data_IF_413799707770
#
_entry.id   IF_413799707770
#
_cell.length_a   1.000
_cell.length_b   1.000
_cell.length_c   1.000
_cell.angle_alpha   90.00
_cell.angle_beta   90.00
_cell.angle_gamma   90.00
#
_symmetry.space_group_name_H-M   'P 1'
#
loop_
_entity.id
_entity.type
_entity.pdbx_description
1 polymer ?
#
# COMPACT_ATOMS: atom_id res chain seq x y z
N UNK A 1 -23.92 -24.81 -54.65
CA UNK A 1 -22.68 -24.81 -53.40
C UNK A 1 -22.57 -23.34 -53.10
N UNK A 2 -23.63 -22.66 -51.73
CA UNK A 2 -23.20 -21.83 -51.05
C UNK A 2 -23.30 -22.04 -49.52
N UNK A 3 -21.86 -21.63 -48.72
CA UNK A 3 -21.51 -22.14 -47.69
C UNK A 3 -22.07 -20.80 -46.91
N UNK A 4 -23.22 -21.27 -46.20
CA UNK A 4 -23.41 -20.22 -45.57
C UNK A 4 -22.91 -20.48 -43.71
N UNK A 5 -22.03 -19.77 -43.62
CA UNK A 5 -20.75 -19.47 -42.53
C UNK A 5 -21.93 -18.89 -41.42
N UNK A 6 -22.50 -19.31 -40.89
CA UNK A 6 -23.22 -18.99 -39.44
C UNK A 6 -22.18 -18.31 -38.72
N UNK A 7 -22.23 -17.10 -38.55
CA UNK A 7 -21.00 -16.14 -37.60
C UNK A 7 -21.40 -16.89 -36.00
N UNK A 8 -20.87 -17.49 -35.64
CA UNK A 8 -20.92 -17.33 -34.23
C UNK A 8 -21.06 -16.11 -33.28
N UNK A 9 -22.08 -15.83 -32.60
CA UNK A 9 -22.34 -14.79 -31.89
C UNK A 9 -21.36 -14.87 -30.90
N UNK A 10 -20.16 -13.71 -30.81
CA UNK A 10 -19.41 -13.27 -30.18
C UNK A 10 -20.33 -12.53 -28.67
N UNK A 11 -20.50 -13.38 -27.43
CA UNK A 11 -20.99 -13.41 -26.35
C UNK A 11 -20.90 -12.07 -26.28
N UNK A 12 -21.69 -11.03 -26.24
CA UNK A 12 -22.12 -9.75 -25.37
C UNK A 12 -22.56 -10.01 -23.89
N UNK A 13 -22.18 -9.75 -23.12
CA UNK A 13 -22.50 -10.35 -21.56
C UNK A 13 -23.76 -9.15 -21.64
N UNK A 14 -24.13 -8.45 -23.01
CA UNK A 14 -25.48 -7.22 -22.41
C UNK A 14 -26.82 -7.59 -21.73
N UNK A 15 -27.06 -8.31 -20.69
CA UNK A 15 -28.45 -8.43 -20.46
C UNK A 15 -29.49 -7.59 -20.75
N UNK A 16 -30.62 -8.28 -21.04
CA UNK A 16 -31.97 -7.99 -21.39
C UNK A 16 -31.97 -7.27 -20.33
N UNK A 17 -32.59 -5.68 -20.92
CA UNK A 17 -32.92 -4.26 -20.12
C UNK A 17 -31.59 -3.73 -19.77
N UNK A 18 -30.24 -3.42 -20.14
CA UNK A 18 -29.27 -3.21 -20.22
C UNK A 18 -29.55 -1.36 -20.40
N UNK A 19 -30.26 -1.17 -21.09
CA UNK A 19 -30.62 0.43 -21.67
C UNK A 19 -30.91 1.10 -19.62
N UNK A 20 -31.95 0.31 -19.29
CA UNK A 20 -32.58 0.78 -18.29
C UNK A 20 -31.29 1.12 -16.71
N UNK A 21 -30.30 0.28 -17.04
CA UNK A 21 -29.14 0.14 -15.66
C UNK A 21 -27.78 0.67 -16.21
N UNK A 22 -28.02 1.89 -17.05
CA UNK A 22 -26.83 2.23 -17.18
C UNK A 22 -26.18 3.26 -16.22
N UNK A 23 -25.17 2.93 -15.50
CA UNK A 23 -24.35 3.75 -14.72
C UNK A 23 -23.90 5.08 -15.33
N UNK A 24 -24.46 6.23 -15.20
CA UNK A 24 -23.78 7.31 -15.97
C UNK A 24 -22.78 8.26 -14.96
N UNK A 25 -21.91 8.72 -15.18
CA UNK A 25 -20.76 9.79 -14.62
C UNK A 25 -21.04 10.79 -14.84
N UNK A 26 -21.80 11.48 -15.65
CA UNK A 26 -22.03 12.93 -15.53
C UNK A 26 -21.95 13.49 -13.77
N UNK A 27 -22.28 12.96 -13.29
CA UNK A 27 -22.13 13.54 -11.83
C UNK A 27 -21.21 13.23 -10.84
N UNK A 28 -19.83 12.46 -11.31
CA UNK A 28 -18.43 12.30 -10.87
C UNK A 28 -17.70 14.08 -10.34
N UNK A 29 -17.94 14.79 -10.97
CA UNK A 29 -17.12 16.20 -10.96
C UNK A 29 -18.15 16.73 -9.35
N UNK A 30 -19.38 16.92 -9.28
CA UNK A 30 -20.30 17.35 -8.31
C UNK A 30 -20.03 16.36 -7.18
N UNK A 31 -19.90 14.93 -7.23
CA UNK A 31 -19.71 14.26 -6.21
C UNK A 31 -18.33 14.32 -5.59
N UNK A 32 -17.18 14.53 -6.07
CA UNK A 32 -15.98 15.10 -5.76
C UNK A 32 -15.97 16.37 -4.80
N UNK A 33 -16.80 17.63 -5.18
CA UNK A 33 -17.06 18.95 -5.10
C UNK A 33 -17.90 18.41 -3.56
N UNK A 34 -19.10 17.79 -3.59
CA UNK A 34 -19.45 17.06 -1.79
C UNK A 34 -18.48 16.49 -1.37
N UNK A 35 -18.08 15.70 -1.58
CA UNK A 35 -16.89 14.92 -1.07
C UNK A 35 -15.90 16.09 -0.12
N UNK A 36 -15.39 16.69 -1.10
CA UNK A 36 -14.59 17.72 -0.38
C UNK A 36 -14.90 19.08 0.57
N UNK A 37 -16.33 19.39 0.01
CA UNK A 37 -16.56 19.92 1.58
C UNK A 37 -17.60 19.55 2.09
N UNK A 38 -17.78 18.47 2.90
CA UNK A 38 -18.06 17.38 3.43
C UNK A 38 -16.82 16.95 4.37
N UNK A 39 -15.52 16.61 3.71
CA UNK A 39 -14.25 16.64 4.28
C UNK A 39 -13.78 18.12 4.81
N UNK A 40 -14.07 18.85 4.52
CA UNK A 40 -13.60 20.68 4.82
C UNK A 40 -14.60 20.58 6.55
N UNK A 41 -16.15 20.35 5.85
CA UNK A 41 -16.95 20.30 7.10
C UNK A 41 -16.61 19.67 8.54
N UNK A 42 -16.15 19.05 7.78
CA UNK A 42 -15.52 17.81 9.01
C UNK A 42 -14.06 18.25 9.92
N UNK A 43 -13.30 18.51 9.22
CA UNK A 43 -12.28 19.28 9.62
C UNK A 43 -12.71 20.72 10.49
N UNK A 44 -14.02 21.37 10.15
CA UNK A 44 -13.97 22.30 10.98
C UNK A 44 -14.82 22.22 12.51
N UNK A 45 -15.46 20.49 12.13
CA UNK A 45 -16.47 20.24 13.12
C UNK A 45 -14.94 19.70 14.14
N UNK A 46 -14.20 18.99 13.71
CA UNK A 46 -13.06 18.07 14.96
C UNK A 46 -11.84 19.17 14.83
N UNK A 47 -11.62 19.97 14.65
CA UNK A 47 -10.75 21.21 14.81
C UNK A 47 -9.19 20.47 15.03
N UNK A 48 -9.08 20.33 16.22
CA UNK A 48 -7.73 19.79 16.34
C UNK A 48 -7.39 18.32 16.10
N UNK A 49 -8.40 17.48 16.33
CA UNK A 49 -8.03 16.07 15.48
C UNK A 49 -8.08 15.82 14.04
N UNK A 50 -7.38 15.28 13.84
CA UNK A 50 -6.69 14.46 12.53
C UNK A 50 -7.88 14.37 11.34
N UNK A 51 -8.31 14.60 9.99
CA UNK A 51 -9.64 14.11 9.72
C UNK A 51 -8.90 13.20 9.29
N UNK A 52 -8.33 12.70 8.46
CA UNK A 52 -7.87 10.99 8.15
C UNK A 52 -8.44 10.21 9.04
N UNK A 53 -8.79 10.12 10.27
CA UNK A 53 -9.20 9.41 10.92
C UNK A 53 -7.80 8.79 12.00
N UNK A 54 -8.37 7.35 12.74
CA UNK A 54 -7.36 6.86 13.79
C UNK A 54 -6.44 6.33 13.23
N UNK A 55 -5.21 5.89 13.82
CA UNK A 55 -3.89 5.51 13.09
C UNK A 55 -4.44 4.01 12.93
N UNK A 56 -3.94 3.39 11.94
CA UNK A 56 -4.25 2.07 10.93
C UNK A 56 -3.22 1.24 11.68
N UNK A 57 -2.94 0.08 12.17
CA UNK A 57 -2.25 -0.83 11.59
C UNK A 57 -1.10 -1.10 10.50
N UNK A 58 0.03 -1.59 10.10
CA UNK A 58 0.47 -2.06 9.26
C UNK A 58 0.11 -3.78 8.94
N UNK A 59 -0.77 -4.40 8.09
CA UNK A 59 -1.20 -4.60 7.55
C UNK A 59 -0.74 -4.87 6.39
N UNK A 60 0.04 -6.35 6.28
CA UNK A 60 0.21 -7.09 4.59
C UNK A 60 -1.15 -7.90 4.23
N UNK A 61 -1.54 -7.87 2.88
CA UNK A 61 -2.66 -8.54 2.71
C UNK A 61 -1.91 -10.03 3.12
N UNK A 62 -3.13 -10.93 2.98
CA UNK A 62 -3.91 -12.38 4.39
C UNK A 62 -2.76 -13.40 3.64
N UNK A 63 -2.26 -13.32 2.44
CA UNK A 63 -1.23 -14.43 1.65
C UNK A 63 0.11 -14.64 2.15
N UNK A 64 0.54 -13.89 3.11
CA UNK A 64 1.74 -13.80 3.61
C UNK A 64 1.73 -13.67 5.17
N UNK A 65 2.01 -14.89 5.84
CA UNK A 65 2.10 -14.83 7.78
C UNK A 65 2.65 -13.61 8.33
N UNK A 66 2.11 -13.52 9.45
CA UNK A 66 2.13 -12.67 10.66
C UNK A 66 3.67 -12.31 10.75
N UNK A 67 4.19 -11.82 10.32
CA UNK A 67 6.07 -11.57 10.42
C UNK A 67 6.80 -10.82 11.87
N UNK A 68 7.37 -11.50 12.82
CA UNK A 68 7.70 -10.30 13.46
C UNK A 68 8.35 -9.28 13.36
N UNK A 69 8.87 -9.33 12.53
CA UNK A 69 9.28 -7.42 11.90
C UNK A 69 8.22 -6.92 11.51
N UNK A 70 6.80 -7.03 11.61
CA UNK A 70 5.88 -6.40 11.25
C UNK A 70 4.95 -6.20 12.91
N UNK A 71 5.03 -7.10 13.74
CA UNK A 71 4.74 -6.59 15.18
C UNK A 71 5.65 -5.91 15.68
N UNK A 72 7.20 -6.02 15.26
CA UNK A 72 8.31 -4.83 15.91
C UNK A 72 8.24 -3.62 15.05
N UNK A 73 7.22 -3.44 13.84
CA UNK A 73 7.48 -2.14 13.34
C UNK A 73 6.12 -1.47 13.77
N UNK A 74 5.22 -2.56 14.14
CA UNK A 74 3.62 -1.53 14.59
C UNK A 74 3.89 -1.20 16.18
N UNK A 75 4.71 -1.86 17.07
CA UNK A 75 4.86 -1.33 18.23
C UNK A 75 5.90 -0.25 18.16
N UNK A 76 6.73 -0.21 17.21
CA UNK A 76 7.63 1.39 16.79
C UNK A 76 6.88 2.06 16.42
N UNK A 77 5.99 2.01 15.99
CA UNK A 77 4.64 3.12 15.51
C UNK A 77 3.50 3.40 16.25
N UNK A 78 3.14 2.62 16.82
CA UNK A 78 2.48 3.16 18.43
C UNK A 78 3.62 4.07 19.29
N UNK A 79 4.78 3.67 19.69
CA UNK A 79 5.48 4.70 20.40
C UNK A 79 5.68 5.89 20.16
N UNK A 80 6.33 5.62 18.41
CA UNK A 80 6.23 6.78 18.14
C UNK A 80 4.96 7.95 18.13
N UNK A 81 3.73 7.42 17.67
CA UNK A 81 2.41 7.93 17.50
C UNK A 81 2.03 8.39 19.04
N UNK A 82 2.58 7.44 20.15
CA UNK A 82 2.10 8.50 21.47
C UNK A 82 3.17 8.99 21.80
N UNK A 83 4.30 9.57 21.55
CA UNK A 83 5.29 10.59 21.62
C UNK A 83 4.83 11.95 20.43
N UNK A 84 4.02 11.53 19.75
CA UNK A 84 3.58 12.85 18.53
C UNK A 84 2.07 13.21 19.23
N UNK A 85 1.53 12.56 20.01
CA UNK A 85 0.36 12.81 20.31
C UNK A 85 -0.01 13.88 21.52
N UNK A 86 -0.89 14.76 20.62
CA UNK A 86 -0.82 16.12 21.91
C UNK A 86 -2.56 15.83 22.75
N UNK A 87 -2.05 15.74 23.98
CA UNK A 87 -3.63 15.19 24.33
C UNK A 87 -4.07 16.24 25.24
N UNK A 88 -5.30 16.82 25.02
CA UNK A 88 -5.65 18.08 25.79
C UNK A 88 -6.70 17.81 26.99
N UNK A 89 -5.99 18.57 28.00
CA UNK A 89 -7.12 18.32 29.07
C UNK A 89 -8.36 18.59 29.35
N UNK A 90 -9.39 17.62 29.82
CA UNK A 90 -10.91 17.66 29.75
C UNK A 90 -10.95 18.64 30.35
N UNK A 91 -10.30 19.53 31.36
CA UNK A 91 -10.56 21.12 32.05
C UNK A 91 -9.48 22.06 32.05
N UNK A 92 -9.55 22.91 31.35
CA UNK A 92 -8.33 23.33 31.01
C UNK A 92 -7.77 24.16 32.18
N UNK A 93 -8.20 24.36 33.37
CA UNK A 93 -7.86 25.26 34.71
C UNK A 93 -7.59 23.86 35.40
N UNK A 94 -7.53 22.18 35.22
CA UNK A 94 -7.36 21.57 36.02
C UNK A 94 -6.50 20.36 35.22
N UNK A 95 -5.33 20.29 34.45
CA UNK A 95 -4.88 19.52 33.83
C UNK A 95 -4.13 18.21 34.96
N UNK A 96 -4.42 17.08 34.31
CA UNK A 96 -4.12 15.95 34.78
C UNK A 96 -2.83 15.25 34.61
N UNK A 97 -2.22 13.94 35.12
CA UNK A 97 -0.44 13.19 34.43
C UNK A 97 -1.26 12.70 33.02
N UNK A 98 -0.21 13.23 32.69
CA UNK A 98 -1.17 12.73 30.60
C UNK A 98 -1.00 13.72 29.87
N UNK A 99 -1.78 14.97 30.25
CA UNK A 99 -2.28 16.55 29.38
C UNK A 99 -0.72 16.93 29.19
N UNK A 100 -0.98 17.32 27.74
CA UNK A 100 0.50 17.84 27.27
C UNK A 100 0.22 19.89 27.86
N UNK A 101 1.46 19.93 27.59
CA UNK A 101 2.38 21.50 28.32
C UNK A 101 1.52 22.31 27.28
N UNK A 102 1.16 23.69 27.81
CA UNK A 102 0.39 24.66 27.34
C UNK A 102 1.27 25.45 26.02
N UNK A 103 2.37 25.15 26.16
CA UNK A 103 3.44 25.43 24.92
C UNK A 103 3.13 24.41 23.71
N UNK A 104 3.41 22.94 23.91
CA UNK A 104 2.22 21.97 22.85
C UNK A 104 1.56 22.98 21.89
N UNK A 105 0.43 22.96 22.71
CA UNK A 105 -1.15 23.17 22.27
C UNK A 105 -0.83 24.32 20.81
N UNK A 106 0.09 25.47 20.97
CA UNK A 106 0.08 25.90 20.08
C UNK A 106 1.00 26.29 19.02
N UNK A 107 1.28 24.72 18.51
CA UNK A 107 2.47 24.11 17.66
C UNK A 107 1.78 23.36 16.23
N UNK A 108 0.87 23.32 16.46
CA UNK A 108 0.26 22.17 15.47
C UNK A 108 1.17 22.54 13.75
N UNK A 109 1.92 21.91 13.19
CA UNK A 109 2.76 22.02 12.47
C UNK A 109 2.19 20.75 11.08
N UNK A 110 1.65 21.67 10.11
CA UNK A 110 1.81 20.52 9.29
C UNK A 110 2.77 19.91 8.05
N UNK A 111 3.16 18.63 8.66
CA UNK A 111 4.40 17.65 7.81
C UNK A 111 4.62 18.14 6.24
N UNK A 112 4.70 18.50 5.28
CA UNK A 112 4.42 18.26 4.05
C UNK A 112 5.41 17.02 3.66
N UNK A 113 5.51 16.25 2.94
CA UNK A 113 6.72 15.10 3.03
C UNK A 113 7.12 16.02 1.71
N UNK A 114 8.64 15.94 1.53
CA UNK A 114 10.15 16.38 0.42
C UNK A 114 9.81 15.20 -0.25
N UNK A 115 9.71 15.06 -1.52
CA UNK A 115 10.43 13.58 -2.52
C UNK A 115 11.67 14.05 -2.06
N UNK A 116 12.48 12.76 -2.00
CA UNK A 116 14.11 12.64 -1.85
C UNK A 116 14.62 12.61 -3.27
N UNK A 117 15.93 13.03 -3.50
CA UNK A 117 16.87 13.07 -4.72
C UNK A 117 17.23 11.63 -4.89
N UNK A 118 16.95 11.51 -6.32
CA UNK A 118 17.69 9.56 -6.95
C UNK A 118 19.13 9.57 -6.62
N UNK A 119 19.40 8.93 -6.23
CA UNK A 119 20.81 8.84 -5.83
C UNK A 119 21.70 8.26 -7.63
N UNK A 120 23.03 8.31 -7.31
CA UNK A 120 23.62 8.07 -8.71
C UNK A 120 23.67 6.07 -9.23
N UNK A 121 23.85 5.83 -7.89
CA UNK A 121 23.57 3.93 -7.67
C UNK A 121 21.95 3.67 -7.89
N UNK A 122 21.18 4.63 -7.97
CA UNK A 122 19.76 3.71 -8.60
C UNK A 122 19.49 4.18 -10.05
N UNK A 123 20.18 5.16 -10.37
CA UNK A 123 20.19 5.72 -11.88
C UNK A 123 20.86 4.23 -12.50
N UNK A 124 22.26 3.88 -11.89
CA UNK A 124 22.83 2.84 -12.71
C UNK A 124 22.46 1.40 -12.48
N UNK A 125 21.40 1.04 -11.67
CA UNK A 125 20.97 -0.07 -11.68
C UNK A 125 19.97 -0.31 -12.64
N UNK A 126 20.13 -1.76 -13.29
CA UNK A 126 19.38 -2.19 -14.63
C UNK A 126 18.52 -3.23 -13.90
N UNK A 127 17.21 -2.76 -13.76
CA UNK A 127 16.11 -3.44 -12.86
C UNK A 127 15.58 -4.72 -13.54
N UNK A 128 15.14 -4.35 -14.85
CA UNK A 128 14.88 -5.09 -15.94
C UNK A 128 15.72 -6.45 -16.04
N UNK A 129 17.06 -6.33 -16.20
CA UNK A 129 18.39 -7.69 -16.31
C UNK A 129 18.54 -8.24 -14.96
N UNK A 130 18.49 -7.39 -13.62
CA UNK A 130 18.41 -8.15 -12.61
C UNK A 130 16.89 -9.51 -12.11
N UNK A 131 15.24 -8.85 -12.51
CA UNK A 131 14.64 -9.75 -12.77
C UNK A 131 14.65 -11.24 -13.21
N UNK A 132 14.76 -10.50 -14.93
CA UNK A 132 15.42 -11.80 -15.73
C UNK A 132 16.51 -13.04 -15.45
N UNK A 133 17.56 -12.48 -14.76
CA UNK A 133 18.59 -13.50 -14.29
C UNK A 133 18.03 -14.21 -13.14
N UNK A 134 17.49 -13.44 -11.85
CA UNK A 134 16.64 -14.11 -10.72
C UNK A 134 15.84 -15.05 -10.97
N UNK A 135 14.74 -14.93 -11.60
CA UNK A 135 13.86 -15.77 -12.47
C UNK A 135 14.51 -16.93 -13.17
N UNK A 136 15.73 -16.60 -14.16
CA UNK A 136 16.42 -17.84 -14.26
C UNK A 136 17.08 -18.53 -13.88
N UNK A 137 17.68 -17.94 -12.61
CA UNK A 137 18.45 -18.26 -11.22
C UNK A 137 17.36 -19.79 -10.56
N UNK A 138 15.80 -19.20 -10.44
CA UNK A 138 15.09 -19.85 -9.80
C UNK A 138 14.55 -21.19 -10.21
N UNK A 139 14.22 -20.64 -11.50
CA UNK A 139 14.35 -21.91 -12.59
C UNK A 139 14.80 -22.66 -12.90
N UNK A 140 16.15 -22.30 -13.09
CA UNK A 140 17.44 -23.65 -13.05
C UNK A 140 17.76 -23.91 -11.97
N UNK A 141 17.82 -23.32 -10.72
CA UNK A 141 18.40 -23.87 -9.31
C UNK A 141 18.32 -25.42 -8.94
N UNK A 142 17.00 -26.18 -9.40
CA UNK A 142 17.19 -27.59 -9.17
C UNK A 142 18.29 -28.47 -10.36
N UNK A 143 18.23 -27.86 -11.83
CA UNK A 143 19.24 -28.43 -12.99
C UNK A 143 20.35 -28.15 -12.37
N UNK A 144 21.20 -27.15 -11.99
CA UNK A 144 22.33 -26.66 -11.55
C UNK A 144 22.71 -27.57 -10.04
N UNK A 145 22.00 -27.71 -8.77
CA UNK A 145 22.44 -28.68 -8.39
C UNK A 145 22.28 -30.09 -8.61
N UNK A 146 21.73 -30.46 -9.43
CA UNK A 146 21.72 -31.95 -10.00
C UNK A 146 22.69 -32.31 -10.71
N UNK A 147 23.65 -30.83 -11.85
CA UNK A 147 24.29 -31.32 -12.50
C UNK A 147 25.30 -30.97 -11.73
N UNK A 148 25.49 -30.18 -10.55
CA UNK A 148 26.70 -30.28 -9.53
C UNK A 148 27.03 -31.31 -8.71
N UNK A 149 25.96 -32.21 -8.65
CA UNK A 149 26.41 -33.27 -7.66
C UNK A 149 26.90 -34.32 -8.23
N UNK A 150 26.03 -34.51 -10.00
CA UNK A 150 27.22 -35.72 -10.87
C UNK A 150 28.24 -35.39 -11.07
N UNK A 151 28.35 -33.78 -11.38
CA UNK A 151 30.22 -33.56 -11.89
C UNK A 151 30.88 -34.29 -10.15
N UNK A 152 30.51 -33.72 -9.38
CA UNK A 152 31.08 -34.57 -7.49
C UNK A 152 31.17 -35.60 -7.98
N UNK A 153 30.16 -36.41 -8.14
CA UNK A 153 30.22 -37.94 -7.95
C UNK A 153 31.09 -38.68 -8.67
N UNK A 154 30.85 -38.02 -10.36
CA UNK A 154 32.04 -38.50 -11.15
C UNK A 154 33.93 -38.13 -10.60
N UNK A 155 34.10 -36.89 -10.36
CA UNK A 155 34.81 -36.22 -10.34
C UNK A 155 35.56 -37.40 -8.89
N UNK A 156 34.43 -37.94 -8.04
CA UNK A 156 35.02 -38.61 -6.46
C UNK A 156 34.97 -40.74 -7.29
N UNK A 157 34.66 -40.55 -8.36
CA UNK A 157 34.89 -42.04 -8.76
C UNK A 157 36.47 -42.11 -9.67
N UNK A 158 36.86 -40.89 -9.94
CA UNK A 158 38.14 -41.24 -11.15
C UNK A 158 39.22 -40.81 -9.65
N UNK A 159 38.87 -41.29 -8.33
CA UNK A 159 40.34 -41.29 -7.59
C UNK A 159 40.07 -43.06 -7.28
#
# INVERSE_FOLDING_TARGET
HNTSLKWHDFGTTLAHYWQRRVCNWFNQPVRKICRQKACKAKACCIALHPVAGPLRHIDRCPTISKSTELLQANVQRLKEYCSKLIVFPRKASAPKNGDSSPEELKMPIQLIGTLRVITEYEKKFKAFTSLHMTHGNARLFGIRVKRANKAAEAGMQDF
#
